data_IF_209163853292
#
_entry.id   IF_209163853292
#
_cell.length_a   1.000
_cell.length_b   1.000
_cell.length_c   1.000
_cell.angle_alpha   90.00
_cell.angle_beta   90.00
_cell.angle_gamma   90.00
#
_symmetry.space_group_name_H-M   'P 1'
#
loop_
_entity.id
_entity.type
_entity.pdbx_description
1 polymer ?
#
# COMPACT_ATOMS: atom_id res chain seq x y z
N UNK A 1 -7.18 8.29 -0.39
CA UNK A 1 -6.32 7.29 -1.00
C UNK A 1 -7.31 6.47 -0.99
N UNK A 2 -8.35 5.75 -0.41
CA UNK A 2 -9.16 4.84 -0.73
C UNK A 2 -10.18 5.31 -1.90
N UNK A 3 -10.56 6.28 -1.76
CA UNK A 3 -11.21 6.55 -3.19
C UNK A 3 -10.79 6.38 -4.58
N UNK A 4 -9.52 6.44 -4.66
CA UNK A 4 -8.72 6.57 -5.71
C UNK A 4 -8.13 4.81 -5.88
N UNK A 5 -8.11 4.27 -4.87
CA UNK A 5 -8.38 2.51 -4.59
C UNK A 5 -9.17 2.10 -5.27
N UNK A 6 -10.48 2.62 -4.90
CA UNK A 6 -11.88 2.37 -5.25
C UNK A 6 -12.10 2.75 -6.73
N UNK A 7 -11.46 3.92 -7.40
CA UNK A 7 -12.12 4.48 -8.96
C UNK A 7 -11.74 3.16 -9.39
N UNK A 8 -10.70 1.68 -9.82
CA UNK A 8 -10.29 1.18 -10.32
C UNK A 8 -11.63 0.41 -10.84
N UNK A 9 -12.47 0.37 -9.68
CA UNK A 9 -13.47 -0.74 -9.84
C UNK A 9 -14.87 -0.37 -9.87
N UNK A 10 -15.36 0.72 -9.20
CA UNK A 10 -16.64 1.43 -9.10
C UNK A 10 -16.05 2.70 -9.84
N UNK A 11 -17.40 3.08 -10.29
CA UNK A 11 -17.82 4.36 -11.33
C UNK A 11 -18.11 5.81 -10.50
N UNK A 12 -17.80 6.98 -10.73
CA UNK A 12 -18.26 8.01 -10.35
C UNK A 12 -17.69 8.30 -8.54
N UNK A 13 -16.66 7.88 -8.36
CA UNK A 13 -15.63 8.12 -7.45
C UNK A 13 -14.76 9.06 -7.35
N UNK A 14 -14.88 10.32 -6.53
CA UNK A 14 -14.10 11.73 -6.01
C UNK A 14 -12.61 11.13 -6.10
N UNK A 15 -11.55 10.97 -7.04
CA UNK A 15 -10.49 11.38 -6.96
C UNK A 15 -10.09 12.55 -7.09
N UNK A 16 -10.51 13.51 -7.00
CA UNK A 16 -9.93 14.68 -6.83
C UNK A 16 -9.41 15.24 -5.79
N UNK A 17 -10.28 14.79 -4.50
CA UNK A 17 -9.94 14.96 -3.53
C UNK A 17 -8.89 15.43 -2.63
N UNK A 18 -7.65 16.60 -2.72
CA UNK A 18 -6.21 16.61 -2.11
C UNK A 18 -5.89 16.03 -0.61
N UNK A 19 -6.98 15.62 0.48
CA UNK A 19 -6.82 14.94 1.31
C UNK A 19 -7.45 13.71 1.54
N UNK A 20 -6.33 13.37 3.05
CA UNK A 20 -6.81 11.73 3.09
C UNK A 20 -7.18 12.26 4.70
N UNK A 21 -8.35 11.04 5.42
CA UNK A 21 -9.08 11.70 6.55
C UNK A 21 -7.98 11.17 7.83
N UNK A 22 -7.21 10.04 7.44
CA UNK A 22 -5.98 10.15 7.73
C UNK A 22 -4.67 10.29 7.14
N UNK A 23 -4.24 11.46 7.69
CA UNK A 23 -3.26 12.49 6.64
C UNK A 23 -1.80 11.71 6.58
N UNK A 24 -1.27 11.11 7.46
CA UNK A 24 0.31 10.31 7.68
C UNK A 24 -0.63 8.91 7.92
N UNK A 25 0.48 7.98 7.24
CA UNK A 25 1.21 7.88 6.12
C UNK A 25 0.42 8.20 4.74
N UNK A 26 -0.72 8.24 4.51
CA UNK A 26 -1.85 7.93 3.46
C UNK A 26 -1.42 9.20 2.46
N UNK A 27 -1.67 10.74 3.07
CA UNK A 27 -1.12 11.42 2.17
C UNK A 27 -0.37 11.25 0.75
N UNK A 28 0.67 10.71 1.73
CA UNK A 28 2.34 10.23 0.88
C UNK A 28 1.69 9.79 -0.12
N UNK A 29 0.89 8.86 -0.35
CA UNK A 29 0.44 7.67 -1.72
C UNK A 29 -0.06 8.41 -2.82
N UNK A 30 -0.60 10.11 -2.91
CA UNK A 30 -0.97 10.78 -3.86
C UNK A 30 -0.34 11.26 -4.87
N UNK A 31 1.13 11.54 -4.51
CA UNK A 31 2.43 11.31 -5.50
C UNK A 31 2.32 9.93 -5.97
N UNK A 32 1.78 8.89 -5.69
CA UNK A 32 2.43 7.96 -6.32
C UNK A 32 1.38 7.86 -7.43
N UNK A 33 0.09 7.95 -7.10
CA UNK A 33 -0.88 7.81 -8.13
C UNK A 33 -0.91 8.77 -9.47
N UNK A 34 -0.11 10.15 -8.94
CA UNK A 34 -0.47 11.11 -9.76
C UNK A 34 0.81 11.13 -10.97
N UNK A 35 1.86 9.88 -10.40
CA UNK A 35 3.11 9.89 -11.02
C UNK A 35 3.36 9.08 -12.53
N UNK A 36 4.32 9.19 -13.13
CA UNK A 36 4.48 8.56 -14.52
C UNK A 36 5.12 7.21 -14.08
N UNK A 37 4.28 5.96 -15.15
CA UNK A 37 4.80 4.66 -14.81
C UNK A 37 6.16 4.75 -13.98
N UNK A 38 7.35 5.50 -14.88
CA UNK A 38 8.57 4.76 -14.45
C UNK A 38 9.10 5.38 -12.67
N UNK A 39 8.45 6.03 -12.65
CA UNK A 39 8.87 6.86 -11.35
C UNK A 39 8.26 6.46 -9.92
N UNK A 40 7.03 5.66 -10.25
CA UNK A 40 6.23 5.04 -9.17
C UNK A 40 7.09 4.11 -8.28
N UNK A 41 7.99 3.23 -8.88
CA UNK A 41 8.62 2.34 -8.29
C UNK A 41 9.61 2.97 -6.95
N UNK A 42 10.18 4.28 -7.25
CA UNK A 42 10.70 4.79 -6.54
C UNK A 42 10.19 5.73 -5.78
N UNK A 43 9.08 6.20 -6.02
CA UNK A 43 8.17 7.08 -5.45
C UNK A 43 7.14 6.00 -3.88
N UNK A 44 6.90 5.03 -4.29
CA UNK A 44 6.76 3.41 -3.67
C UNK A 44 8.11 3.11 -2.07
N UNK A 45 9.08 3.14 -3.07
CA UNK A 45 10.10 2.76 -2.60
C UNK A 45 10.10 3.69 -0.92
N UNK A 46 10.20 5.24 -1.23
CA UNK A 46 10.30 6.29 -0.17
C UNK A 46 9.36 6.28 0.56
N UNK A 47 8.33 5.68 -0.14
CA UNK A 47 7.18 6.26 0.83
C UNK A 47 7.29 4.86 1.65
N UNK A 48 7.13 3.49 1.58
CA UNK A 48 7.62 2.21 2.68
C UNK A 48 8.52 2.74 3.69
N UNK A 49 9.74 3.24 3.28
CA UNK A 49 10.71 3.27 3.98
C UNK A 49 10.58 4.41 5.20
N UNK A 50 9.32 5.29 4.69
CA UNK A 50 8.79 6.06 5.70
C UNK A 50 7.59 5.64 6.57
N UNK A 51 7.45 4.55 6.17
CA UNK A 51 5.91 4.64 6.28
C UNK A 51 5.68 4.55 8.03
N UNK A 52 6.25 3.44 8.72
CA UNK A 52 6.54 3.22 10.51
C UNK A 52 6.65 4.86 10.71
N UNK A 53 7.57 5.62 10.54
CA UNK A 53 7.60 7.13 11.36
C UNK A 53 6.93 7.73 11.31
N UNK A 54 6.35 7.86 9.66
CA UNK A 54 5.44 8.63 9.25
C UNK A 54 3.91 8.34 10.01
N UNK A 55 3.88 7.35 10.21
CA UNK A 55 2.56 6.50 11.33
C UNK A 55 2.78 6.66 12.82
N UNK A 56 3.45 7.24 13.48
CA UNK A 56 4.13 7.60 14.14
C UNK A 56 2.87 8.30 15.70
N UNK A 57 1.59 8.59 15.02
CA UNK A 57 0.53 9.29 15.62
C UNK A 57 -0.69 8.44 15.37
N UNK A 58 -0.65 7.10 14.63
CA UNK A 58 -1.38 6.52 15.00
C UNK A 58 -1.24 5.23 16.02
N UNK A 59 -2.65 4.76 16.61
CA UNK A 59 -2.58 4.13 17.82
C UNK A 59 -2.15 2.73 17.76
N UNK A 60 -1.52 2.31 16.54
CA UNK A 60 -1.00 0.99 16.72
C UNK A 60 1.21 0.92 16.38
N UNK A 61 1.13 2.30 16.43
CA UNK A 61 2.46 2.86 17.04
C UNK A 61 2.96 1.76 18.37
N UNK A 62 4.37 1.51 17.78
CA UNK A 62 4.97 0.78 19.17
C UNK A 62 4.04 -0.36 19.38
N UNK A 63 3.13 -0.66 19.20
CA UNK A 63 1.66 -1.71 19.67
C UNK A 63 2.47 -3.16 20.10
N UNK A 64 3.64 -3.24 19.27
CA UNK A 64 4.46 -4.60 19.27
C UNK A 64 5.34 -4.81 20.96
N UNK A 65 4.95 -3.55 20.90
CA UNK A 65 6.36 -3.17 22.45
C UNK A 65 5.12 -3.32 23.40
N UNK A 66 3.79 -2.80 23.69
CA UNK A 66 2.81 -2.67 24.42
C UNK A 66 2.05 -3.41 24.87
N UNK A 67 1.50 -4.60 24.47
CA UNK A 67 0.72 -5.33 24.09
C UNK A 67 0.69 -6.83 23.52
N UNK A 68 0.54 -7.96 24.04
CA UNK A 68 0.57 -9.12 23.48
C UNK A 68 -0.67 -9.50 22.08
N UNK A 69 -1.57 -8.51 21.76
CA UNK A 69 -2.71 -8.25 20.76
C UNK A 69 -1.94 -7.55 19.24
N UNK A 70 -0.48 -7.83 19.07
CA UNK A 70 -0.47 -7.13 18.03
C UNK A 70 -0.22 -8.23 16.60
N UNK A 71 -0.51 -7.35 16.11
CA UNK A 71 -1.40 -7.89 14.52
C UNK A 71 -0.28 -8.45 13.32
N UNK A 72 1.02 -7.60 13.67
CA UNK A 72 1.22 -6.61 12.78
C UNK A 72 1.87 -5.38 12.40
N UNK A 73 2.61 -5.00 11.80
CA UNK A 73 2.77 -3.97 10.44
C UNK A 73 2.39 -4.46 9.33
N UNK A 74 1.73 -3.70 8.69
CA UNK A 74 1.40 -4.29 7.19
C UNK A 74 0.69 -3.30 6.45
N UNK A 75 1.51 -2.42 5.14
CA UNK A 75 1.07 -1.58 4.67
C UNK A 75 0.26 -1.92 3.30
N UNK A 76 -0.83 -2.41 4.02
CA UNK A 76 -2.17 -3.14 2.94
C UNK A 76 -2.12 -2.10 1.71
N UNK A 77 -2.38 -0.99 1.68
CA UNK A 77 -2.52 -0.05 1.18
C UNK A 77 -1.49 -0.09 -0.17
N UNK A 78 -0.27 -0.52 0.30
CA UNK A 78 0.92 -0.16 -0.63
C UNK A 78 1.11 -1.86 -1.26
N UNK A 79 0.64 -2.77 -1.50
CA UNK A 79 0.58 -3.81 -1.95
C UNK A 79 -0.83 -3.86 -2.98
N UNK A 80 -2.06 -2.95 -2.50
CA UNK A 80 -3.40 -2.71 -3.17
C UNK A 80 -2.39 -1.91 -4.41
N UNK A 81 -1.89 -0.40 -3.99
CA UNK A 81 -1.36 0.82 -5.17
C UNK A 81 -0.46 0.04 -6.11
N UNK A 82 0.22 -1.10 -5.39
CA UNK A 82 1.27 -1.74 -6.62
C UNK A 82 0.79 -2.36 -7.15
N UNK A 83 -0.49 -3.14 -7.36
CA UNK A 83 -1.00 -4.12 -8.00
C UNK A 83 -1.94 -3.28 -9.09
N UNK A 84 -2.72 -2.11 -8.32
CA UNK A 84 -3.94 -1.78 -9.46
C UNK A 84 -2.93 -0.82 -10.40
N UNK A 85 -1.56 0.06 -9.84
CA UNK A 85 -1.11 0.81 -10.77
C UNK A 85 0.24 0.14 -11.66
N UNK A 86 0.36 -0.98 -11.79
CA UNK A 86 1.06 -2.33 -12.16
C UNK A 86 2.53 -1.75 -12.28
N UNK A 87 2.72 -1.72 -10.88
CA UNK A 87 4.65 -0.35 -10.69
C UNK A 87 5.01 -2.06 -10.36
N UNK A 88 6.64 -1.97 -11.25
CA UNK A 88 7.42 -2.97 -10.92
C UNK A 88 7.73 -2.70 -9.27
N UNK A 89 8.15 -3.78 -8.72
CA UNK A 89 8.16 -3.99 -7.13
C UNK A 89 9.48 -4.36 -6.78
N UNK A 90 9.94 -4.67 -7.84
CA UNK A 90 11.82 -5.19 -7.82
C UNK A 90 12.38 -4.94 -6.85
N UNK A 91 12.54 -3.45 -7.18
CA UNK A 91 13.45 -2.29 -6.15
C UNK A 91 12.80 -2.61 -4.74
N UNK A 92 11.90 -2.66 -4.25
CA UNK A 92 11.28 -2.61 -3.20
C UNK A 92 10.71 -3.84 -2.37
N UNK A 93 10.78 -4.65 -2.88
CA UNK A 93 10.13 -6.40 -2.70
C UNK A 93 10.55 -6.01 -1.59
N UNK A 94 11.61 -6.35 -1.02
CA UNK A 94 12.52 -6.94 0.62
C UNK A 94 11.96 -6.00 1.79
N UNK A 95 11.22 -4.60 1.38
CA UNK A 95 10.87 -3.22 2.15
C UNK A 95 10.06 -4.06 3.35
N UNK A 96 10.42 -3.23 4.40
CA UNK A 96 9.77 -3.41 5.69
C UNK A 96 7.93 -3.61 5.95
N UNK A 97 6.85 -4.08 6.42
CA UNK A 97 5.71 -4.16 6.30
C UNK A 97 5.08 -4.26 4.77
N UNK A 98 5.88 -4.43 3.76
CA UNK A 98 5.35 -4.46 1.77
C UNK A 98 5.07 -5.90 2.06
N UNK A 99 3.50 -6.16 1.82
CA UNK A 99 2.97 -7.62 1.52
C UNK A 99 3.51 -7.81 0.18
N UNK A 100 4.61 -8.09 -0.43
CA UNK A 100 4.91 -8.34 -1.85
C UNK A 100 4.34 -10.11 -2.19
N UNK A 101 4.75 -11.30 -1.19
CA UNK A 101 3.91 -12.07 -1.49
C UNK A 101 2.33 -11.76 -2.06
N UNK A 102 1.49 -10.92 -1.28
CA UNK A 102 0.07 -11.22 -1.95
C UNK A 102 0.00 -10.53 -3.31
N UNK A 103 0.71 -9.71 -3.15
CA UNK A 103 0.89 -8.97 -5.14
C UNK A 103 1.65 -10.13 -6.11
N UNK A 104 2.31 -11.12 -5.53
CA UNK A 104 2.74 -11.91 -6.31
C UNK A 104 2.23 -13.28 -6.44
N UNK A 105 0.60 -13.67 -5.31
CA UNK A 105 -0.36 -14.27 -5.48
C UNK A 105 -1.25 -13.92 -6.54
N UNK A 106 -1.42 -12.23 -6.07
CA UNK A 106 -2.32 -11.57 -7.64
C UNK A 106 -2.48 -11.92 -8.64
N UNK A 107 -0.93 -11.64 -9.04
CA UNK A 107 -0.23 -11.76 -10.19
C UNK A 107 -0.58 -12.60 -10.70
N UNK A 108 -0.51 -14.22 -10.20
CA UNK A 108 -0.38 -15.13 -10.71
C UNK A 108 -1.65 -15.75 -11.48
N UNK A 109 -1.25 -16.53 -12.23
CA UNK A 109 -3.19 -16.93 -13.42
C UNK A 109 -3.73 -17.52 -12.48
N UNK A 110 -5.06 -17.80 -13.02
CA UNK A 110 -6.43 -18.31 -12.21
C UNK A 110 -6.15 -19.99 -11.83
N UNK A 111 -5.19 -20.55 -12.83
CA UNK A 111 -5.01 -21.69 -12.77
C UNK A 111 -4.10 -22.05 -11.80
N UNK A 112 -3.20 -21.02 -10.88
CA UNK A 112 -2.48 -21.53 -9.64
C UNK A 112 -2.62 -20.72 -8.82
N UNK A 113 -3.68 -20.12 -8.75
CA UNK A 113 -4.04 -19.83 -7.00
C UNK A 113 -4.97 -20.93 -6.52
N UNK A 114 -4.58 -21.25 -5.06
CA UNK A 114 -4.84 -22.77 -4.65
C UNK A 114 -6.18 -22.55 -4.04
N UNK A 115 -7.21 -23.62 -4.55
CA UNK A 115 -8.15 -23.84 -3.90
C UNK A 115 -8.26 -23.05 -2.65
N UNK A 116 -9.02 -22.59 -1.70
CA UNK A 116 -9.21 -22.08 -0.07
C UNK A 116 -9.38 -23.39 0.38
N UNK A 117 -8.55 -24.15 1.10
CA UNK A 117 -8.91 -25.54 2.16
C UNK A 117 -10.11 -25.33 2.80
#
# INVERSE_FOLDING_TARGET
MVERLLAFSVDGRDTAWPTCTRRQPYVKTLKIFAAEKQERPALMQDYLAKWYDASRREPYHDSHARDTSFSGYWSWEAAAITFLLDIDDSSYRDAAFYPADLVAFQRQPPSMRLDPA
#
